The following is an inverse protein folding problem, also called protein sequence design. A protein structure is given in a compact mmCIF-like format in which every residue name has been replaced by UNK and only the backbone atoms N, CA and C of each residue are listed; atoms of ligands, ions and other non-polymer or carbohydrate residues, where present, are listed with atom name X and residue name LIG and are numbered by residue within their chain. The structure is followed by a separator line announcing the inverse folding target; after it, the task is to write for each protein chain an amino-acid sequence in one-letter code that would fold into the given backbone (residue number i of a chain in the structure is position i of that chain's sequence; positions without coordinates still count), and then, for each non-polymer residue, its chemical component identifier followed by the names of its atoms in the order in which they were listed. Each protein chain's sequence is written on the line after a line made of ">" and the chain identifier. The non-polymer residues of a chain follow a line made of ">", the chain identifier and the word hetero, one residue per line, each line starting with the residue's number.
data_IF_876240523661
#
_entry.id   IF_876240523661
#
_cell.length_a   1.000
_cell.length_b   1.000
_cell.length_c   1.000
_cell.angle_alpha   90.00
_cell.angle_beta   90.00
_cell.angle_gamma   90.00
#
_symmetry.space_group_name_H-M   'P 1'
#
loop_
_entity.id
_entity.type
_entity.pdbx_description
1 polymer ?
#
# COMPACT_ATOMS: atom_id res chain seq x y z
N UNK A 1 8.92 20.79 3.95
CA UNK A 1 6.87 20.88 3.84
C UNK A 1 6.72 20.52 5.21
N UNK A 2 5.87 21.35 6.01
CA UNK A 2 5.60 20.55 7.62
C UNK A 2 4.64 19.26 7.08
N UNK A 3 4.95 17.87 7.45
CA UNK A 3 4.15 16.63 7.42
C UNK A 3 3.21 16.94 8.56
N UNK A 4 2.21 17.80 7.97
CA UNK A 4 0.54 17.48 9.17
C UNK A 4 0.19 16.10 9.77
N UNK A 5 0.64 15.41 10.80
CA UNK A 5 0.13 14.18 11.30
C UNK A 5 -1.32 13.82 11.19
N UNK A 6 -2.06 14.92 11.08
CA UNK A 6 -3.41 14.62 11.51
C UNK A 6 -3.92 14.64 9.91
N UNK A 7 -3.02 15.27 8.76
CA UNK A 7 -3.96 15.05 7.12
C UNK A 7 -3.64 13.54 6.89
N UNK A 8 -5.32 13.13 7.07
CA UNK A 8 -5.33 11.79 6.34
C UNK A 8 -6.26 11.97 4.82
N UNK A 9 -4.97 11.44 4.01
CA UNK A 9 -5.14 11.21 2.64
C UNK A 9 -5.82 9.64 2.65
N UNK A 10 -7.14 9.36 2.04
CA UNK A 10 -7.48 8.43 1.29
C UNK A 10 -7.89 8.17 -0.30
N UNK A 11 -7.14 7.31 -0.90
CA UNK A 11 -6.74 6.66 -1.90
C UNK A 11 -7.74 5.78 -2.41
N UNK A 12 -8.92 5.80 -3.86
CA UNK A 12 -9.67 4.90 -4.21
C UNK A 12 -8.84 3.98 -5.38
N UNK A 13 -8.45 2.69 -4.87
CA UNK A 13 -8.17 1.67 -6.15
C UNK A 13 -8.95 0.92 -6.65
N UNK A 14 -8.93 0.86 -7.62
CA UNK A 14 -10.36 -0.14 -8.79
C UNK A 14 -9.04 -1.20 -8.79
N UNK A 15 -9.09 -2.57 -8.42
CA UNK A 15 -8.65 -3.63 -9.21
C UNK A 15 -9.75 -4.92 -9.59
N UNK A 16 -9.34 -5.65 -10.59
CA UNK A 16 -10.04 -6.60 -10.95
C UNK A 16 -10.05 -7.59 -9.50
N UNK A 17 -11.61 -8.54 -9.29
CA UNK A 17 -12.03 -9.46 -8.45
C UNK A 17 -11.11 -10.32 -8.48
N UNK A 18 -10.42 -11.04 -8.76
CA UNK A 18 -9.36 -12.07 -8.96
C UNK A 18 -8.11 -11.52 -8.08
N UNK A 19 -7.37 -10.50 -8.62
CA UNK A 19 -6.52 -10.03 -8.54
C UNK A 19 -6.59 -9.54 -7.25
N UNK A 20 -7.91 -8.83 -6.51
CA UNK A 20 -8.19 -8.54 -5.53
C UNK A 20 -8.36 -9.39 -4.39
N UNK A 21 -8.75 -10.47 -4.63
CA UNK A 21 -8.84 -12.12 -4.11
C UNK A 21 -7.36 -12.49 -3.61
N UNK A 22 -6.46 -12.59 -4.51
CA UNK A 22 -5.24 -13.23 -4.12
C UNK A 22 -4.49 -12.37 -3.26
N UNK A 23 -4.59 -11.06 -3.57
CA UNK A 23 -4.07 -10.30 -2.62
C UNK A 23 -4.65 -10.02 -1.38
N UNK A 24 -5.42 -10.19 -1.01
CA UNK A 24 -6.13 -10.71 -0.27
C UNK A 24 -5.67 -11.91 1.11
N UNK A 25 -5.53 -12.92 0.36
CA UNK A 25 -4.88 -13.46 0.61
C UNK A 25 -3.40 -13.85 1.35
N UNK A 26 -2.57 -13.29 0.06
CA UNK A 26 -1.35 -12.82 0.70
C UNK A 26 -1.19 -11.98 1.96
N UNK A 27 -2.46 -11.14 1.64
CA UNK A 27 -2.11 -9.64 3.21
C UNK A 27 -2.45 -10.92 4.47
N UNK A 28 -3.58 -11.39 4.37
CA UNK A 28 -4.21 -12.38 5.38
C UNK A 28 -2.44 -13.76 5.72
N UNK A 29 -1.97 -14.28 4.60
CA UNK A 29 -0.56 -14.82 5.03
C UNK A 29 0.60 -14.48 6.13
N UNK A 30 0.46 -12.93 5.77
CA UNK A 30 1.63 -12.10 6.23
C UNK A 30 1.07 -11.37 7.09
N UNK A 31 -0.44 -11.55 7.53
CA UNK A 31 -0.70 -10.69 9.03
C UNK A 31 -0.82 -9.33 8.51
N UNK A 32 -0.48 -8.97 7.65
CA UNK A 32 -1.09 -7.30 7.06
C UNK A 32 -1.97 -6.86 6.69
N UNK A 33 -2.43 -5.63 6.80
CA UNK A 33 -3.70 -5.44 5.96
C UNK A 33 -3.32 -4.84 4.76
N UNK A 34 -4.55 -5.45 3.74
CA UNK A 34 -4.40 -5.22 2.40
C UNK A 34 -3.85 -3.18 2.27
N UNK A 35 -4.24 -2.08 3.06
CA UNK A 35 -3.96 -1.19 2.29
C UNK A 35 -2.02 -0.57 2.71
N UNK A 36 -1.31 -1.49 3.64
CA UNK A 36 -0.60 -1.88 4.06
C UNK A 36 0.30 -2.44 3.39
N UNK A 37 -0.11 -3.34 2.42
CA UNK A 37 0.16 -4.33 1.87
C UNK A 37 0.51 -2.90 0.14
N UNK A 38 -0.61 -2.61 -0.16
CA UNK A 38 -0.56 -1.59 -1.38
C UNK A 38 0.76 -0.93 -0.76
N UNK A 39 0.52 0.03 0.36
CA UNK A 39 1.51 1.01 0.25
C UNK A 39 3.20 0.60 0.84
N UNK A 40 3.51 -0.57 0.90
CA UNK A 40 4.58 -1.17 0.94
C UNK A 40 4.53 -1.52 -0.44
N UNK A 41 4.60 -1.50 -1.34
CA UNK A 41 4.39 -1.94 -2.48
C UNK A 41 4.13 -0.43 -3.55
N UNK A 42 3.46 0.26 -3.28
CA UNK A 42 4.04 1.32 -3.92
C UNK A 42 5.28 2.30 -3.31
N UNK A 43 5.73 2.14 -1.88
CA UNK A 43 6.89 2.40 -1.48
C UNK A 43 7.93 1.77 -2.42
N UNK A 44 7.81 0.45 -2.53
CA UNK A 44 9.18 0.25 -2.75
C UNK A 44 9.23 0.35 -4.65
N UNK A 45 8.00 0.47 -5.17
CA UNK A 45 8.31 1.04 -6.81
C UNK A 45 8.32 2.15 -7.04
N UNK A 46 8.27 3.62 -6.24
CA UNK A 46 7.80 4.36 -6.59
C UNK A 46 8.94 5.29 -5.37
N UNK A 47 9.31 4.78 -4.25
CA UNK A 47 10.33 5.07 -3.84
C UNK A 47 11.22 4.33 -3.51
N UNK A 48 11.85 3.91 -4.94
CA UNK A 48 13.18 3.01 -4.37
C UNK A 48 14.57 3.74 -3.95
N UNK A 49 14.79 3.69 -3.29
CA UNK A 49 15.94 4.09 -2.34
C UNK A 49 16.27 5.92 -3.00
N UNK A 50 16.13 6.92 -2.18
CA UNK A 50 17.27 7.63 -2.77
C UNK A 50 18.13 7.12 -2.45
N UNK A 51 19.17 7.15 -3.44
CA UNK A 51 21.24 7.24 -2.85
C UNK A 51 21.26 7.56 -2.36
N UNK A 52 21.95 7.72 -0.51
CA UNK A 52 22.36 8.04 0.30
C UNK A 52 23.80 8.01 0.00
#
# INVERSE_FOLDING_TARGET
>A
MPIDPTKKTTVRITVPKDIHQELKEVAQKRGISMSQLFLQAAIATYLPDRPS
#
